data_IF_130641483795
#
_entry.id   IF_130641483795
#
_cell.length_a   1.000
_cell.length_b   1.000
_cell.length_c   1.000
_cell.angle_alpha   90.00
_cell.angle_beta   90.00
_cell.angle_gamma   90.00
#
_symmetry.space_group_name_H-M   'P 1'
#
loop_
_entity.id
_entity.type
_entity.pdbx_description
1 polymer ?
#
# COMPACT_ATOMS: atom_id res chain seq x y z
N UNK A 1 -1.48 -2.76 13.87
CA UNK A 1 -0.09 -1.64 14.09
C UNK A 1 0.53 -2.35 15.35
N UNK A 2 -0.30 -2.06 16.67
CA UNK A 2 0.14 -2.24 18.28
C UNK A 2 1.11 -3.67 18.12
N UNK A 3 0.46 -4.25 18.15
CA UNK A 3 1.35 -5.22 17.73
C UNK A 3 3.25 -4.94 16.96
N UNK A 4 2.89 -5.06 16.30
CA UNK A 4 3.91 -4.77 15.27
C UNK A 4 5.48 -4.04 15.84
N UNK A 5 4.44 -2.52 16.22
CA UNK A 5 5.37 -1.62 17.27
C UNK A 5 5.82 -2.37 18.46
N UNK A 6 4.98 -2.92 19.09
CA UNK A 6 5.93 -2.69 20.58
C UNK A 6 6.37 -4.35 20.61
N UNK A 7 6.64 -5.30 20.14
CA UNK A 7 7.00 -6.57 19.68
C UNK A 7 7.67 -7.59 18.66
N UNK A 8 7.40 -6.48 17.68
CA UNK A 8 8.75 -7.25 16.48
C UNK A 8 9.87 -6.59 16.52
N UNK A 9 10.96 -6.99 15.88
CA UNK A 9 11.95 -7.16 15.23
C UNK A 9 12.26 -6.26 13.69
N UNK A 10 10.86 -6.08 13.20
CA UNK A 10 10.59 -5.71 11.86
C UNK A 10 10.84 -4.27 11.57
N UNK A 11 11.90 -3.69 11.19
CA UNK A 11 11.82 -2.12 10.38
C UNK A 11 10.47 -1.48 9.96
N UNK A 12 9.94 -2.54 9.25
CA UNK A 12 8.93 -2.15 8.04
C UNK A 12 7.60 -2.97 8.67
N UNK A 13 6.15 -2.38 8.20
CA UNK A 13 5.08 -2.83 8.46
C UNK A 13 4.06 -2.59 6.81
N UNK A 14 4.07 -3.77 6.07
CA UNK A 14 3.03 -3.93 4.99
C UNK A 14 1.72 -3.77 5.31
N UNK A 15 1.00 -2.80 5.12
CA UNK A 15 -0.46 -2.88 5.32
C UNK A 15 -1.28 -2.44 3.62
N UNK A 16 -2.39 -2.97 3.69
CA UNK A 16 -3.22 -2.93 2.37
C UNK A 16 -4.89 -3.44 2.34
N UNK A 17 -5.37 -2.45 1.42
CA UNK A 17 -6.50 -1.80 2.26
C UNK A 17 -7.20 -1.75 0.28
N UNK A 18 -8.51 -2.48 0.98
CA UNK A 18 -9.16 -2.42 -0.63
C UNK A 18 -10.45 -1.71 -0.58
N UNK A 19 -11.15 -0.88 -0.98
CA UNK A 19 -12.37 0.14 -1.19
C UNK A 19 -13.49 -0.50 -2.11
N UNK A 20 -14.10 -1.87 -2.47
CA UNK A 20 -14.56 -2.25 -3.52
C UNK A 20 -15.58 -1.09 -3.91
N UNK A 21 -16.62 -0.56 -3.45
CA UNK A 21 -17.47 0.03 -3.35
C UNK A 21 -17.31 1.45 -3.59
N UNK A 22 -16.44 1.76 -3.47
CA UNK A 22 -15.75 3.68 -3.76
C UNK A 22 -15.92 3.85 -5.15
N UNK A 23 -16.76 4.59 -5.76
CA UNK A 23 -16.99 5.12 -7.23
C UNK A 23 -15.49 5.48 -8.09
N UNK A 24 -15.16 6.26 -7.37
CA UNK A 24 -13.28 6.84 -7.89
C UNK A 24 -12.28 5.33 -7.77
N UNK A 25 -11.51 5.08 -8.67
CA UNK A 25 -10.19 4.58 -8.73
C UNK A 25 -9.37 5.68 -7.52
N UNK A 26 -8.87 4.61 -6.61
CA UNK A 26 -7.09 4.98 -5.82
C UNK A 26 -5.69 5.53 -6.77
N UNK A 27 -6.03 4.66 -7.81
CA UNK A 27 -5.36 5.44 -8.77
C UNK A 27 -5.24 3.84 -9.54
N UNK A 28 -3.90 3.96 -10.92
CA UNK A 28 -4.22 3.13 -12.01
C UNK A 28 -2.62 2.48 -12.04
N UNK A 29 -2.70 1.00 -12.54
CA UNK A 29 -1.52 -0.11 -12.33
C UNK A 29 -1.60 -0.79 -13.75
N UNK A 30 -0.16 -0.84 -14.18
CA UNK A 30 -0.04 -1.41 -15.53
C UNK A 30 0.72 -3.07 -14.93
N UNK A 31 -0.26 -3.99 -15.01
CA UNK A 31 0.33 -4.75 -14.94
C UNK A 31 1.39 -5.98 -15.79
N UNK A 32 2.58 -6.29 -15.92
CA UNK A 32 3.53 -6.46 -16.81
C UNK A 32 3.05 -7.55 -17.68
N UNK A 33 2.17 -8.54 -17.42
CA UNK A 33 1.56 -9.19 -18.18
C UNK A 33 0.74 -8.24 -19.61
N UNK A 34 -0.19 -7.22 -19.39
CA UNK A 34 -0.70 -6.09 -19.61
C UNK A 34 -0.09 -5.17 -20.52
N UNK A 35 1.17 -4.59 -19.68
CA UNK A 35 2.07 -4.36 -20.64
C UNK A 35 3.05 -5.51 -21.74
N UNK A 36 2.72 -5.92 -21.38
CA UNK A 36 3.59 -7.66 -22.98
C UNK A 36 2.42 -7.67 -23.72
N UNK A 37 1.14 -7.20 -23.08
CA UNK A 37 -0.09 -7.25 -24.08
C UNK A 37 -0.49 -5.82 -24.89
N UNK A 38 0.83 -5.22 -24.69
CA UNK A 38 0.24 -3.27 -25.40
C UNK A 38 -1.42 -2.74 -25.16
N UNK A 39 -1.96 -3.36 -24.00
CA UNK A 39 -3.09 -3.04 -22.81
C UNK A 39 -2.63 -1.85 -21.82
N UNK A 40 -4.10 -0.90 -21.71
CA UNK A 40 -3.59 0.08 -20.87
C UNK A 40 -3.48 -0.03 -19.19
N UNK A 41 -3.16 0.40 -18.65
CA UNK A 41 -3.70 0.74 -17.35
C UNK A 41 -5.09 0.39 -16.70
N UNK A 42 -4.95 -0.11 -15.78
CA UNK A 42 -6.50 -0.41 -15.03
C UNK A 42 -6.71 0.42 -13.88
N UNK A 43 -7.83 0.91 -13.44
CA UNK A 43 -8.14 1.39 -12.50
C UNK A 43 -8.45 0.26 -11.17
N UNK A 44 -7.66 0.38 -9.98
CA UNK A 44 -7.47 -0.01 -8.70
C UNK A 44 -8.29 0.58 -8.14
N UNK A 45 -9.10 -0.08 -7.23
CA UNK A 45 -9.64 0.56 -5.70
C UNK A 45 -8.90 -0.12 -4.53
N UNK A 46 -7.53 -0.42 -4.98
CA UNK A 46 -6.56 -0.85 -3.30
C UNK A 46 -5.20 -0.49 -3.49
N UNK A 47 -4.96 0.39 -2.16
CA UNK A 47 -3.48 0.73 -1.73
C UNK A 47 -2.39 -0.52 -1.13
N UNK A 48 -1.40 0.04 -1.29
CA UNK A 48 -0.42 -0.54 -0.25
C UNK A 48 0.41 0.46 0.35
N UNK A 49 0.71 0.46 1.51
CA UNK A 49 1.19 1.77 2.51
C UNK A 49 2.17 0.72 3.43
N UNK A 50 3.23 0.94 3.06
CA UNK A 50 4.66 0.44 4.06
C UNK A 50 4.92 1.66 4.79
N UNK A 51 4.83 1.32 6.23
CA UNK A 51 5.56 1.85 7.12
C UNK A 51 6.36 1.68 8.07
N UNK A 52 7.55 2.85 8.26
CA UNK A 52 8.30 2.30 8.77
C UNK A 52 8.70 2.88 10.52
N UNK A 53 9.36 2.18 11.38
CA UNK A 53 8.95 2.97 12.48
C UNK A 53 10.24 4.03 12.62
N UNK A 54 9.57 4.66 13.64
CA UNK A 54 10.32 5.77 14.11
C UNK A 54 9.46 6.02 15.38
N UNK A 55 10.76 5.99 16.32
CA UNK A 55 9.96 6.29 17.68
C UNK A 55 10.21 7.83 17.93
N UNK A 56 10.66 8.54 16.82
CA UNK A 56 10.08 10.28 17.06
C UNK A 56 9.26 10.88 16.97
N UNK A 57 8.07 10.51 16.04
CA UNK A 57 7.21 10.57 15.95
C UNK A 57 5.97 9.93 16.68
N UNK A 58 4.61 10.80 16.72
CA UNK A 58 3.87 10.75 17.75
C UNK A 58 3.08 9.31 17.65
N UNK A 59 3.22 8.86 16.13
CA UNK A 59 2.31 7.81 16.22
C UNK A 59 3.09 6.49 16.33
N UNK A 60 4.43 6.59 16.68
CA UNK A 60 5.72 5.35 16.34
C UNK A 60 6.46 5.11 15.17
N UNK A 61 5.85 5.67 14.03
CA UNK A 61 5.75 5.43 12.46
C UNK A 61 5.93 6.68 12.01
N UNK A 62 6.57 6.17 10.89
CA UNK A 62 6.12 7.37 9.17
C UNK A 62 5.64 6.47 7.86
N UNK A 63 4.73 7.29 7.51
CA UNK A 63 4.94 6.63 6.13
C UNK A 63 5.58 6.12 4.94
N UNK A 64 6.28 5.07 4.74
CA UNK A 64 7.76 5.14 3.52
C UNK A 64 7.28 5.05 2.58
N UNK A 65 5.97 4.54 2.09
CA UNK A 65 5.99 4.77 1.09
C UNK A 65 4.38 4.16 0.71
N UNK A 66 3.76 4.84 -0.38
CA UNK A 66 2.06 4.25 -0.86
C UNK A 66 1.97 4.46 -2.13
N UNK A 67 1.21 3.37 -2.29
CA UNK A 67 1.41 3.00 -4.02
C UNK A 67 0.09 2.28 -4.47
N UNK A 68 -0.94 2.36 -5.07
CA UNK A 68 -1.68 1.78 -5.69
C UNK A 68 -1.62 -0.23 -6.21
N UNK A 69 -2.69 -0.87 -5.84
CA UNK A 69 -2.24 -2.44 -6.21
C UNK A 69 -3.44 -2.87 -7.47
N UNK A 70 -2.97 -3.85 -7.61
CA UNK A 70 -4.37 -4.75 -7.67
C UNK A 70 -4.66 -5.89 -6.77
N UNK A 71 -5.63 -6.14 -6.13
CA UNK A 71 -5.85 -7.25 -5.33
C UNK A 71 -6.18 -8.42 -6.29
#
# INVERSE_FOLDING_TARGET
MHRWLAQSTRARLTVEASWPSRPEPVGRVLLQAMMLAGREPMDVRAARVILKRDPSRAHGFTVHATFPIHL
#
